data_IF_302423580977
#
_entry.id   IF_302423580977
#
_cell.length_a   1.000
_cell.length_b   1.000
_cell.length_c   1.000
_cell.angle_alpha   90.00
_cell.angle_beta   90.00
_cell.angle_gamma   90.00
#
_symmetry.space_group_name_H-M   'P 1'
#
loop_
_entity.id
_entity.type
_entity.pdbx_description
1 polymer ?
#
# COMPACT_ATOMS: atom_id res chain seq x y z
N UNK A 1 -76.00 -7.86 12.48
CA UNK A 1 -75.43 -7.10 12.65
C UNK A 1 -73.92 -7.35 11.86
N UNK A 2 -74.15 -6.90 10.58
CA UNK A 2 -73.74 -5.48 10.30
C UNK A 2 -72.59 -4.49 10.36
N UNK A 3 -71.54 -4.80 9.27
CA UNK A 3 -70.52 -4.00 9.03
C UNK A 3 -69.67 -3.15 10.02
N UNK A 4 -68.18 -3.22 9.93
CA UNK A 4 -67.71 -2.36 8.60
C UNK A 4 -65.95 -2.68 8.73
N UNK A 5 -65.42 -2.73 7.48
CA UNK A 5 -64.36 -2.55 6.69
C UNK A 5 -63.97 -1.13 6.85
N UNK A 6 -62.29 -1.03 7.54
CA UNK A 6 -61.65 0.69 7.82
C UNK A 6 -60.92 0.17 6.39
N UNK A 7 -61.02 1.30 5.16
CA UNK A 7 -60.03 1.68 4.31
C UNK A 7 -59.03 2.13 4.74
N UNK A 8 -58.24 1.67 3.72
CA UNK A 8 -56.64 2.46 3.82
C UNK A 8 -57.05 3.26 3.07
N UNK A 9 -56.39 4.89 3.13
CA UNK A 9 -56.58 6.24 2.66
C UNK A 9 -55.04 6.24 2.18
N UNK A 10 -54.55 5.83 0.91
CA UNK A 10 -53.48 6.89 0.16
C UNK A 10 -53.71 8.04 0.41
N UNK A 11 -52.05 8.81 0.63
CA UNK A 11 -52.72 10.58 -0.03
C UNK A 11 -51.12 10.15 -0.32
N UNK A 12 -51.62 10.79 -1.65
CA UNK A 12 -50.64 11.17 -2.53
C UNK A 12 -50.51 12.30 -2.55
N UNK A 13 -49.05 12.94 -2.49
CA UNK A 13 -48.96 14.42 -2.17
C UNK A 13 -48.12 14.84 -3.67
N UNK A 14 -48.67 15.65 -4.57
CA UNK A 14 -48.09 15.78 -5.91
C UNK A 14 -46.34 16.77 -5.72
N UNK A 15 -46.38 16.55 -7.03
CA UNK A 15 -44.70 16.79 -6.79
C UNK A 15 -44.70 18.57 -7.60
N UNK A 16 -44.08 19.55 -6.93
CA UNK A 16 -43.90 20.77 -7.59
C UNK A 16 -42.12 20.95 -7.71
N UNK A 17 -41.97 20.84 -9.29
CA UNK A 17 -40.75 21.14 -10.08
C UNK A 17 -40.78 22.39 -9.56
N UNK A 18 -39.63 23.03 -9.08
CA UNK A 18 -38.69 24.43 -9.09
C UNK A 18 -37.64 24.45 -9.72
N UNK A 19 -37.49 24.33 -11.31
CA UNK A 19 -36.51 25.06 -12.12
C UNK A 19 -36.12 26.02 -11.93
N UNK A 20 -34.66 26.60 -11.08
CA UNK A 20 -34.32 27.65 -10.96
C UNK A 20 -32.99 27.26 -11.61
N UNK A 21 -32.79 27.90 -13.27
CA UNK A 21 -31.56 27.92 -13.73
C UNK A 21 -30.69 29.51 -13.16
N UNK A 22 -29.62 29.55 -12.93
CA UNK A 22 -28.58 30.72 -12.95
C UNK A 22 -27.44 30.41 -12.75
N UNK A 23 -26.58 31.56 -13.90
CA UNK A 23 -25.31 31.26 -14.93
C UNK A 23 -24.04 31.04 -14.15
N UNK A 24 -23.23 30.03 -15.00
CA UNK A 24 -22.06 29.89 -14.66
C UNK A 24 -21.36 31.33 -14.79
N UNK A 25 -20.42 31.04 -13.82
CA UNK A 25 -19.54 31.89 -13.30
C UNK A 25 -18.22 31.08 -13.56
N UNK A 26 -17.23 31.78 -14.59
CA UNK A 26 -15.88 31.04 -14.73
C UNK A 26 -14.73 31.27 -14.23
N UNK A 27 -14.37 31.52 -12.91
CA UNK A 27 -12.95 32.02 -12.31
C UNK A 27 -11.65 31.58 -12.84
N UNK A 28 -10.98 32.32 -13.96
CA UNK A 28 -9.80 32.15 -14.41
C UNK A 28 -9.01 32.17 -13.14
N UNK A 29 -8.40 31.12 -12.30
CA UNK A 29 -7.17 31.29 -12.14
C UNK A 29 -6.14 30.27 -12.81
N UNK A 30 -4.98 31.44 -12.72
CA UNK A 30 -3.85 31.37 -13.17
C UNK A 30 -2.53 30.90 -12.52
N UNK A 31 -2.99 29.50 -12.05
CA UNK A 31 -1.71 28.93 -10.89
C UNK A 31 -0.45 28.61 -11.93
N UNK A 32 0.38 29.23 -11.71
CA UNK A 32 2.22 29.31 -12.36
C UNK A 32 2.77 28.11 -11.24
N UNK A 33 2.93 27.31 -12.37
CA UNK A 33 3.43 25.62 -12.33
C UNK A 33 5.12 26.36 -12.17
N UNK A 34 5.95 26.49 -10.82
CA UNK A 34 7.26 26.28 -10.84
C UNK A 34 7.99 25.11 -11.68
N UNK A 35 9.04 25.40 -12.92
CA UNK A 35 9.65 24.52 -12.83
C UNK A 35 10.67 23.96 -11.88
N UNK A 36 10.71 23.34 -11.38
CA UNK A 36 11.60 22.73 -10.39
C UNK A 36 12.21 21.88 -11.53
N UNK A 37 13.27 22.60 -11.41
CA UNK A 37 15.13 22.29 -12.21
C UNK A 37 15.68 21.72 -11.41
N UNK A 38 15.21 20.25 -12.27
CA UNK A 38 16.73 18.97 -11.64
C UNK A 38 17.59 19.27 -11.34
N UNK A 39 18.38 19.93 -10.58
CA UNK A 39 19.77 20.59 -10.64
C UNK A 39 20.81 19.07 -10.15
N UNK A 40 21.10 18.85 -11.18
CA UNK A 40 22.07 17.69 -10.84
C UNK A 40 23.40 18.23 -10.62
N UNK A 41 23.81 17.34 -9.24
CA UNK A 41 25.63 17.99 -9.52
C UNK A 41 26.16 16.40 -9.70
N UNK A 42 26.97 16.74 -11.33
CA UNK A 42 27.89 15.96 -10.98
C UNK A 42 29.25 17.04 -10.81
N UNK A 43 29.86 16.16 -10.21
CA UNK A 43 31.72 16.46 -9.86
C UNK A 43 32.20 15.95 -10.94
N UNK A 44 32.39 17.07 -11.98
CA UNK A 44 33.79 16.88 -12.33
C UNK A 44 35.05 17.05 -11.77
N UNK A 45 36.01 15.27 -12.24
CA UNK A 45 37.38 15.95 -11.60
C UNK A 45 38.50 15.47 -12.86
N UNK A 46 38.82 16.48 -13.23
CA UNK A 46 39.61 15.91 -14.40
C UNK A 46 40.98 15.72 -13.54
N UNK A 47 41.63 15.22 -13.99
CA UNK A 47 43.30 14.60 -13.91
C UNK A 47 43.74 12.97 -14.50
N UNK A 48 44.30 12.91 -15.14
CA UNK A 48 45.63 13.33 -16.07
C UNK A 48 45.98 12.14 -17.02
N UNK A 49 46.22 12.54 -18.30
CA UNK A 49 47.08 11.39 -19.14
C UNK A 49 48.15 10.68 -18.77
N UNK A 50 48.48 9.63 -19.11
CA UNK A 50 49.60 9.35 -19.45
C UNK A 50 49.19 8.09 -20.77
N UNK A 51 50.22 7.90 -21.59
CA UNK A 51 50.30 7.81 -22.66
C UNK A 51 50.12 6.32 -23.29
N UNK A 52 50.19 5.62 -24.49
CA UNK A 52 50.14 4.70 -25.38
C UNK A 52 51.12 3.28 -24.93
N UNK A 53 50.58 2.07 -25.00
CA UNK A 53 50.49 1.31 -26.41
C UNK A 53 49.86 -0.09 -26.27
N UNK A 54 49.81 -0.62 -27.43
CA UNK A 54 48.93 -1.78 -27.92
C UNK A 54 47.56 -2.48 -27.80
N UNK A 55 46.94 -2.52 -28.73
CA UNK A 55 46.19 -3.36 -29.30
C UNK A 55 45.49 -4.72 -28.50
N UNK A 56 44.10 -4.92 -28.70
CA UNK A 56 43.27 -5.75 -29.52
C UNK A 56 41.96 -5.31 -29.55
N UNK A 57 41.50 -6.00 -30.45
CA UNK A 57 39.85 -6.08 -31.02
C UNK A 57 38.45 -6.29 -30.36
N UNK A 58 37.83 -5.58 -30.22
CA UNK A 58 36.31 -5.82 -29.81
C UNK A 58 35.68 -6.64 -29.24
N UNK A 59 34.28 -6.05 -29.17
CA UNK A 59 33.14 -6.85 -27.92
C UNK A 59 33.10 -6.68 -26.80
N UNK A 60 33.57 -5.65 -26.15
CA UNK A 60 32.51 -5.35 -24.64
C UNK A 60 31.54 -5.26 -24.97
N UNK A 61 30.78 -6.52 -24.78
CA UNK A 61 28.98 -6.35 -24.85
C UNK A 61 28.88 -5.55 -23.27
N UNK A 62 28.22 -4.34 -23.92
CA UNK A 62 28.22 -3.58 -22.64
C UNK A 62 26.51 -4.18 -22.06
N UNK A 63 27.14 -4.56 -21.09
CA UNK A 63 26.11 -5.09 -20.36
C UNK A 63 25.69 -4.25 -19.50
N UNK A 64 24.35 -3.59 -19.77
CA UNK A 64 23.53 -2.54 -19.10
C UNK A 64 23.30 -3.18 -17.81
N UNK A 65 24.22 -2.73 -16.56
CA UNK A 65 23.47 -3.95 -15.40
C UNK A 65 21.92 -3.99 -15.54
N UNK A 66 21.33 -4.86 -15.59
CA UNK A 66 19.90 -5.18 -16.11
C UNK A 66 19.82 -5.59 -13.69
N UNK A 67 20.32 -4.44 -13.47
CA UNK A 67 19.57 -4.30 -11.78
C UNK A 67 18.05 -4.52 -11.41
N UNK A 68 17.85 -5.28 -12.28
CA UNK A 68 16.32 -5.67 -11.96
C UNK A 68 15.28 -6.32 -11.36
N UNK A 69 16.61 -7.52 -10.74
CA UNK A 69 16.40 -8.51 -10.48
C UNK A 69 17.42 -9.20 -9.75
N UNK A 70 18.01 -9.30 -8.30
CA UNK A 70 19.61 -9.79 -7.75
C UNK A 70 19.57 -10.63 -7.51
N UNK A 71 18.48 -11.47 -6.68
CA UNK A 71 18.07 -12.40 -5.77
C UNK A 71 17.24 -13.19 -6.50
N UNK A 72 17.68 -14.82 -6.19
CA UNK A 72 16.43 -16.14 -5.88
C UNK A 72 15.57 -15.88 -5.38
N UNK A 73 14.75 -16.17 -5.54
CA UNK A 73 13.16 -16.04 -4.47
C UNK A 73 13.65 -16.47 -3.49
N UNK A 74 14.01 -17.79 -3.21
CA UNK A 74 14.51 -18.45 -2.18
C UNK A 74 15.36 -17.77 -1.03
N UNK A 75 16.01 -16.69 -1.32
CA UNK A 75 16.71 -16.16 -0.68
C UNK A 75 15.96 -14.87 0.07
N UNK A 76 15.42 -14.20 -1.07
CA UNK A 76 14.23 -12.71 -0.57
C UNK A 76 13.72 -13.62 0.31
N UNK A 77 12.81 -14.76 0.43
CA UNK A 77 12.42 -15.29 1.48
C UNK A 77 13.06 -15.70 2.54
N UNK A 78 14.20 -15.99 2.94
CA UNK A 78 14.81 -16.48 3.56
C UNK A 78 15.10 -15.39 4.68
N UNK A 79 15.30 -14.08 4.06
CA UNK A 79 15.94 -12.88 4.94
C UNK A 79 14.20 -12.24 5.08
N UNK A 80 13.38 -12.97 5.03
CA UNK A 80 12.48 -12.06 5.05
C UNK A 80 11.58 -12.83 6.57
N UNK A 81 11.98 -14.12 6.98
CA UNK A 81 11.68 -14.97 8.00
C UNK A 81 12.50 -14.39 8.80
N UNK A 82 13.40 -14.16 8.64
CA UNK A 82 14.39 -13.59 10.12
C UNK A 82 13.34 -12.51 10.67
N UNK A 83 13.82 -12.67 12.32
CA UNK A 83 13.08 -11.59 13.08
C UNK A 83 13.62 -10.56 13.22
N UNK A 84 12.42 -9.48 13.23
CA UNK A 84 12.46 -8.47 13.41
C UNK A 84 13.08 -7.89 14.68
N UNK A 85 14.29 -7.06 14.39
CA UNK A 85 14.24 -6.30 16.26
C UNK A 85 13.49 -5.90 16.54
N UNK A 86 13.22 -6.07 18.13
CA UNK A 86 12.17 -5.65 19.11
C UNK A 86 12.12 -4.50 19.55
N UNK A 87 12.98 -3.49 19.28
CA UNK A 87 13.35 -1.93 19.72
C UNK A 87 11.99 -1.30 17.93
N UNK A 88 11.98 -2.44 16.61
CA UNK A 88 10.60 -2.12 15.57
C UNK A 88 9.25 -2.61 15.96
N UNK A 89 9.54 -2.80 17.05
CA UNK A 89 7.88 -4.12 17.39
C UNK A 89 7.86 -3.00 17.78
N UNK A 90 5.83 -2.51 18.08
CA UNK A 90 5.35 -1.78 18.97
C UNK A 90 4.08 -2.85 19.75
N UNK A 91 3.93 -2.69 20.63
CA UNK A 91 2.75 -3.01 21.39
C UNK A 91 1.24 -2.27 21.53
N UNK A 92 0.11 -2.79 21.32
CA UNK A 92 -0.97 -1.97 21.38
C UNK A 92 -2.03 -2.60 22.86
N UNK A 93 -2.73 -2.42 23.18
CA UNK A 93 -3.65 -2.48 23.85
C UNK A 93 -5.15 -2.69 23.07
N UNK A 94 -5.58 -3.85 22.80
CA UNK A 94 -6.78 -3.89 22.33
C UNK A 94 -7.61 -3.67 23.54
N UNK A 95 -9.66 -3.71 22.73
CA UNK A 95 -10.40 -3.12 23.63
C UNK A 95 -10.68 -4.15 24.82
N UNK A 96 -10.09 -5.47 24.22
CA UNK A 96 -10.60 -6.42 25.50
C UNK A 96 -9.34 -6.61 27.02
N UNK A 97 -8.06 -5.74 26.74
CA UNK A 97 -7.36 -5.42 27.16
C UNK A 97 -5.91 -6.59 27.19
N UNK A 98 -6.29 -7.45 25.93
CA UNK A 98 -4.60 -7.69 25.60
C UNK A 98 -3.96 -6.91 24.71
N UNK A 99 -2.48 -7.41 25.43
CA UNK A 99 -1.48 -6.61 24.16
C UNK A 99 -1.20 -7.39 23.31
N UNK A 100 -1.59 -6.58 22.36
CA UNK A 100 -0.83 -7.31 21.15
C UNK A 100 0.34 -6.12 20.57
N UNK A 101 1.45 -7.28 20.14
CA UNK A 101 2.99 -7.08 19.50
C UNK A 101 2.43 -6.87 17.56
N UNK A 102 2.62 -5.66 17.35
CA UNK A 102 2.80 -5.34 15.66
C UNK A 102 3.67 -5.06 15.58
N UNK A 103 4.40 -5.03 13.90
CA UNK A 103 5.05 -3.98 13.07
C UNK A 103 4.62 -2.97 12.37
N UNK A 104 4.63 -1.63 12.58
CA UNK A 104 4.19 -1.08 11.83
C UNK A 104 3.84 -1.07 10.47
N UNK A 105 3.12 -0.73 9.79
CA UNK A 105 3.01 -0.55 8.21
C UNK A 105 4.33 -0.06 7.43
N UNK A 106 5.02 0.99 7.87
CA UNK A 106 5.84 1.57 7.36
C UNK A 106 7.32 1.05 7.46
N UNK A 107 7.89 0.51 8.90
CA UNK A 107 8.88 -0.45 8.77
C UNK A 107 8.23 -2.07 7.49
N UNK A 108 7.12 -2.28 7.68
CA UNK A 108 7.11 -3.42 7.00
C UNK A 108 7.94 -3.20 5.91
N UNK A 109 7.07 -1.74 5.02
CA UNK A 109 7.39 -0.91 4.03
C UNK A 109 9.16 -1.49 3.92
N UNK A 110 9.94 -0.81 4.48
CA UNK A 110 11.19 -0.15 5.24
C UNK A 110 12.13 -1.78 4.70
N UNK A 111 11.39 -2.75 5.45
CA UNK A 111 11.87 -4.15 5.21
C UNK A 111 11.60 -4.42 3.61
N UNK A 112 10.61 -4.81 3.61
CA UNK A 112 10.33 -4.99 1.90
C UNK A 112 11.26 -4.25 0.98
N UNK A 113 11.59 -2.78 1.34
CA UNK A 113 12.66 -2.08 0.27
C UNK A 113 13.84 -2.91 0.14
N UNK A 114 14.33 -3.02 1.01
CA UNK A 114 15.91 -4.10 1.84
C UNK A 114 15.92 -4.94 1.52
N UNK A 115 14.95 -6.24 1.84
CA UNK A 115 15.45 -7.47 1.22
C UNK A 115 14.89 -8.04 -0.32
N UNK A 116 13.33 -6.93 -0.84
CA UNK A 116 13.40 -7.52 -2.23
C UNK A 116 13.17 -5.72 -2.71
N UNK A 117 14.01 -5.51 -3.27
CA UNK A 117 14.18 -4.36 -3.86
C UNK A 117 13.03 -4.34 -4.40
N UNK A 118 12.44 -5.51 -5.88
CA UNK A 118 11.52 -4.91 -6.67
C UNK A 118 9.83 -5.55 -6.23
N UNK A 119 9.46 -5.43 -5.31
CA UNK A 119 8.18 -5.72 -4.85
C UNK A 119 7.30 -4.84 -5.44
N UNK A 120 6.17 -5.28 -5.47
CA UNK A 120 5.02 -4.63 -5.77
C UNK A 120 3.61 -4.43 -4.78
N UNK A 121 3.08 -3.60 -4.50
CA UNK A 121 1.95 -3.78 -3.59
C UNK A 121 1.15 -2.79 -4.50
N UNK A 122 -0.05 -4.26 -4.68
CA UNK A 122 -1.47 -3.76 -4.92
C UNK A 122 -2.92 -3.15 -4.42
N UNK A 123 -3.69 -2.01 -4.25
CA UNK A 123 -4.96 -2.55 -3.88
C UNK A 123 -6.06 -3.43 -4.98
N UNK A 124 -6.27 -4.75 -4.26
CA UNK A 124 -7.19 -5.51 -5.52
C UNK A 124 -8.51 -5.19 -5.78
N UNK A 125 -8.84 -5.02 -4.55
CA UNK A 125 -10.47 -4.22 -4.03
C UNK A 125 -11.06 -3.68 -2.83
N UNK A 126 -11.79 -2.91 -2.65
CA UNK A 126 -12.26 -1.83 -1.31
C UNK A 126 -13.86 -2.15 -1.52
N UNK A 127 -14.25 -2.84 -0.52
CA UNK A 127 -15.49 -3.01 -0.45
C UNK A 127 -15.96 -2.44 1.53
N UNK A 128 -17.44 -1.80 0.67
CA UNK A 128 -17.63 -1.00 1.88
C UNK A 128 -19.04 -2.22 2.87
N UNK A 129 -18.81 -2.33 3.96
CA UNK A 129 -19.79 -3.31 4.52
C UNK A 129 -21.14 -2.74 4.15
N UNK A 130 -22.34 -4.03 4.32
CA UNK A 130 -23.95 -3.42 4.00
C UNK A 130 -24.35 -2.71 5.12
N UNK A 131 -23.60 -2.56 6.43
CA UNK A 131 -24.06 -1.26 7.54
C UNK A 131 -23.45 -0.37 7.07
N UNK A 132 -22.57 -0.29 6.31
CA UNK A 132 -21.85 1.49 5.64
C UNK A 132 -21.39 1.51 7.22
N UNK A 133 -20.71 0.68 8.21
CA UNK A 133 -19.87 1.35 9.26
C UNK A 133 -18.50 0.58 9.15
N UNK A 134 -18.08 -0.24 8.47
CA UNK A 134 -16.78 -0.91 7.89
C UNK A 134 -16.21 -0.90 6.24
N UNK A 135 -15.46 -0.71 6.01
CA UNK A 135 -14.73 -0.86 5.05
C UNK A 135 -13.57 -2.03 4.73
N UNK A 136 -13.62 -2.74 4.34
CA UNK A 136 -12.50 -3.91 3.98
C UNK A 136 -11.52 -3.82 3.05
N UNK A 137 -10.84 -3.88 2.92
CA UNK A 137 -9.48 -3.69 1.67
C UNK A 137 -8.78 -4.93 1.62
N UNK A 138 -8.83 -5.64 -0.42
CA UNK A 138 -7.74 -7.04 -0.46
C UNK A 138 -6.61 -6.04 -0.86
N UNK A 139 -5.62 -6.42 -0.79
CA UNK A 139 -4.41 -5.69 -0.80
C UNK A 139 -3.28 -7.31 -1.28
N UNK A 140 -2.89 -7.12 -2.59
CA UNK A 140 -1.95 -7.82 -2.71
C UNK A 140 -0.32 -7.62 -2.80
N UNK A 141 0.66 -7.98 -2.29
CA UNK A 141 2.14 -8.00 -2.34
C UNK A 141 2.50 -9.07 -3.37
N UNK A 142 3.41 -8.79 -4.45
CA UNK A 142 3.96 -9.39 -5.24
C UNK A 142 5.88 -9.59 -5.17
N UNK A 143 6.29 -10.52 -4.89
CA UNK A 143 7.64 -10.87 -4.95
C UNK A 143 8.38 -11.02 -6.33
N UNK A 144 9.23 -10.41 -6.97
CA UNK A 144 9.98 -10.95 -7.68
C UNK A 144 11.52 -11.60 -7.77
N UNK A 145 11.60 -12.67 -7.63
CA UNK A 145 12.53 -13.56 -7.93
C UNK A 145 13.51 -13.79 -8.83
N UNK A 146 14.82 -13.63 -9.22
CA UNK A 146 15.04 -14.09 -10.75
C UNK A 146 14.65 -15.43 -11.47
N UNK A 147 14.16 -16.29 -10.57
CA UNK A 147 13.61 -17.44 -11.04
C UNK A 147 12.29 -17.73 -10.88
N UNK A 148 11.46 -17.02 -10.17
CA UNK A 148 10.23 -17.13 -10.42
C UNK A 148 9.64 -15.55 -9.41
N UNK A 149 8.15 -14.98 -9.89
CA UNK A 149 7.17 -14.17 -9.38
C UNK A 149 6.23 -15.09 -8.19
N UNK A 150 6.14 -14.66 -7.15
CA UNK A 150 4.64 -14.64 -6.64
C UNK A 150 4.05 -13.56 -5.67
N UNK A 151 2.70 -14.07 -5.73
CA UNK A 151 2.13 -13.08 -5.09
C UNK A 151 1.06 -13.82 -3.80
N UNK A 152 0.76 -12.86 -2.68
CA UNK A 152 0.11 -13.26 -1.59
C UNK A 152 -1.23 -12.30 -1.50
N UNK A 153 -2.20 -12.27 -1.15
CA UNK A 153 -3.07 -11.48 -1.21
C UNK A 153 -3.82 -11.57 0.73
N UNK A 154 -4.64 -10.84 0.71
CA UNK A 154 -5.16 -10.40 2.78
C UNK A 154 -5.79 -9.28 2.82
N UNK A 155 -6.93 -9.36 3.43
CA UNK A 155 -7.46 -8.43 3.60
C UNK A 155 -7.06 -7.59 5.39
N UNK A 156 -7.72 -6.37 5.27
CA UNK A 156 -7.91 -5.79 6.62
C UNK A 156 -9.22 -5.06 6.24
N UNK A 157 -9.82 -4.94 7.28
CA UNK A 157 -11.28 -4.45 7.88
C UNK A 157 -11.17 -3.43 8.72
N UNK A 158 -11.79 -2.30 8.67
CA UNK A 158 -11.36 -1.15 9.31
C UNK A 158 -12.94 -0.71 9.83
N UNK A 159 -13.26 0.39 10.82
CA UNK A 159 -14.47 0.69 10.93
C UNK A 159 -14.42 2.23 10.42
N UNK A 160 -15.24 2.94 10.01
CA UNK A 160 -15.63 4.68 9.68
C UNK A 160 -15.69 4.89 10.79
N UNK A 161 -16.38 4.78 11.47
CA UNK A 161 -16.60 5.69 12.94
C UNK A 161 -15.21 5.65 13.85
N UNK A 162 -14.25 5.12 13.14
CA UNK A 162 -12.47 4.72 14.22
C UNK A 162 -11.98 5.94 13.77
N UNK A 163 -11.86 7.26 14.15
CA UNK A 163 -10.92 8.23 13.81
C UNK A 163 -9.96 8.80 14.63
N UNK A 164 -9.65 7.99 14.98
CA UNK A 164 -8.10 8.00 15.80
C UNK A 164 -6.98 8.35 14.51
N UNK A 165 -7.01 7.44 13.65
CA UNK A 165 -5.86 7.94 13.05
C UNK A 165 -5.87 7.41 11.64
N UNK A 166 -5.98 8.14 10.55
CA UNK A 166 -6.22 7.99 8.64
C UNK A 166 -7.28 8.30 8.52
N UNK A 167 -7.75 8.15 7.02
CA UNK A 167 -8.81 7.69 7.03
C UNK A 167 -8.99 5.87 6.70
N UNK A 168 -10.33 5.26 7.08
CA UNK A 168 -10.41 4.16 7.33
C UNK A 168 -10.08 2.80 6.34
N UNK A 169 -10.05 3.67 5.33
CA UNK A 169 -9.24 2.76 4.02
C UNK A 169 -7.77 2.70 4.23
N UNK A 170 -7.19 3.94 4.23
CA UNK A 170 -6.14 3.75 4.78
C UNK A 170 -5.38 2.79 5.78
N UNK A 171 -6.33 2.65 6.52
CA UNK A 171 -6.13 2.09 8.11
C UNK A 171 -6.48 0.36 7.44
N UNK A 172 -7.33 0.08 6.75
CA UNK A 172 -7.87 -1.33 6.65
C UNK A 172 -6.81 -1.65 5.43
N UNK A 173 -6.38 -0.86 4.61
CA UNK A 173 -4.90 -1.27 3.92
C UNK A 173 -3.83 -1.33 4.62
N UNK A 174 -3.43 -0.35 5.04
CA UNK A 174 -2.13 -1.01 5.97
C UNK A 174 -2.34 -2.17 7.10
N UNK A 175 -3.61 -2.79 7.19
CA UNK A 175 -3.34 -4.02 7.80
C UNK A 175 -3.53 -4.91 7.01
N UNK A 176 -4.00 -4.70 5.91
CA UNK A 176 -3.97 -6.01 4.53
C UNK A 176 -2.77 -5.97 4.25
N UNK A 177 -2.03 -4.93 3.94
CA UNK A 177 -0.39 -5.02 3.65
C UNK A 177 0.58 -5.92 4.37
N UNK A 178 0.26 -5.46 5.64
CA UNK A 178 1.40 -6.34 6.89
C UNK A 178 0.74 -7.65 6.53
N UNK A 179 -0.19 -8.23 7.06
CA UNK A 179 -0.79 -9.47 6.58
C UNK A 179 -0.57 -10.13 5.50
N UNK A 180 -0.24 -9.30 4.59
CA UNK A 180 0.02 -9.63 3.45
C UNK A 180 1.57 -10.37 3.46
N UNK A 181 2.51 -9.39 3.94
CA UNK A 181 3.56 -9.37 4.22
C UNK A 181 4.35 -10.60 4.97
N UNK A 182 3.16 -11.06 5.87
CA UNK A 182 3.32 -11.93 7.09
C UNK A 182 3.53 -13.18 6.47
N UNK A 183 2.37 -13.39 5.14
CA UNK A 183 2.29 -14.59 4.05
C UNK A 183 3.74 -15.30 3.57
N UNK A 184 4.48 -14.31 3.54
CA UNK A 184 6.29 -14.36 3.13
C UNK A 184 6.68 -14.71 3.97
N UNK A 185 6.76 -14.71 5.32
CA UNK A 185 7.04 -15.35 6.44
C UNK A 185 7.79 -13.60 7.57
N UNK A 186 7.46 -12.57 7.35
CA UNK A 186 7.91 -10.78 7.62
C UNK A 186 6.63 -10.85 8.82
N UNK A 187 7.66 -10.84 9.81
CA UNK A 187 6.60 -10.89 11.21
C UNK A 187 5.67 -12.06 11.41
N UNK A 188 5.50 -12.99 10.57
CA UNK A 188 4.68 -14.23 11.23
C UNK A 188 4.88 -14.89 12.52
N UNK A 189 6.04 -14.67 13.08
CA UNK A 189 6.27 -15.00 14.57
C UNK A 189 5.68 -14.64 15.71
N UNK A 190 4.99 -12.97 15.05
CA UNK A 190 4.20 -12.43 16.12
C UNK A 190 2.65 -13.18 16.38
N UNK A 191 2.23 -14.00 15.61
CA UNK A 191 1.56 -14.86 15.43
C UNK A 191 1.19 -15.84 16.08
N UNK A 192 2.34 -16.57 16.72
CA UNK A 192 2.45 -17.53 17.56
C UNK A 192 2.07 -17.03 19.26
N UNK A 193 1.53 -17.93 19.70
CA UNK A 193 0.91 -17.29 21.32
C UNK A 193 2.15 -17.70 21.96
N UNK A 194 3.18 -18.87 21.29
CA UNK A 194 4.83 -19.03 22.72
C UNK A 194 5.99 -18.16 22.64
N UNK A 195 5.56 -17.10 21.53
CA UNK A 195 6.69 -16.18 21.71
C UNK A 195 6.45 -14.81 22.83
N UNK A 196 6.19 -15.12 24.01
CA UNK A 196 6.04 -14.17 25.15
C UNK A 196 6.44 -14.34 26.21
#
# INVERSE_FOLDING_TARGET
MAFSSLKLKSLARALSSSTSASPVSLSKSKSVLPLVFWRSYSKSSSSTTYAAAANSDEDVADAVPTSGISRPLSEVLKELNKKVPDSLVKTRVEQDGFPIKYIPWHVVNRIMNLHATEWSGEVRNISYGADGKTVSVVYRVTIYGTDAEIYRESTGTASLDDTNYGDPVQKAEAMAFRRACARFGLGLYLYHEDAS
#
